data_IF_066946900625
#
_entry.id   IF_066946900625
#
_cell.length_a   1.000
_cell.length_b   1.000
_cell.length_c   1.000
_cell.angle_alpha   90.00
_cell.angle_beta   90.00
_cell.angle_gamma   90.00
#
_symmetry.space_group_name_H-M   'P 1'
#
loop_
_entity.id
_entity.type
_entity.pdbx_description
1 polymer ?
#
# COMPACT_ATOMS: atom_id res chain seq x y z
N UNK A 1 20.95 -3.55 12.69
CA UNK A 1 19.36 -3.14 12.70
C UNK A 1 19.18 -2.45 13.97
N UNK A 2 18.65 -1.05 13.71
CA UNK A 2 18.14 -0.48 15.12
C UNK A 2 17.13 -0.87 15.92
N UNK A 3 17.33 -0.41 17.11
CA UNK A 3 16.58 -0.97 18.12
C UNK A 3 15.16 -0.27 17.87
N UNK A 4 13.95 -1.21 18.51
CA UNK A 4 13.06 -0.69 18.23
C UNK A 4 12.56 0.50 18.73
N UNK A 5 13.23 1.90 19.70
CA UNK A 5 13.11 2.46 20.26
C UNK A 5 13.16 3.58 19.16
N UNK A 6 14.54 3.39 18.53
CA UNK A 6 15.17 3.95 17.37
C UNK A 6 13.90 4.11 16.28
N UNK A 7 13.30 3.28 15.99
CA UNK A 7 12.46 3.24 15.15
C UNK A 7 10.65 3.82 14.79
N UNK A 8 11.29 4.30 16.68
CA UNK A 8 9.99 4.82 16.80
C UNK A 8 10.52 6.27 17.41
N UNK A 9 11.57 6.83 16.81
CA UNK A 9 11.87 8.18 17.15
C UNK A 9 11.66 8.68 16.14
N UNK A 10 10.38 9.98 16.29
CA UNK A 10 9.52 10.83 15.70
C UNK A 10 10.46 12.23 15.29
N UNK A 11 11.64 12.50 16.16
CA UNK A 11 12.21 13.55 15.14
C UNK A 11 12.85 13.18 14.27
N UNK A 12 12.92 11.67 13.70
CA UNK A 12 13.66 11.18 12.28
C UNK A 12 12.60 11.24 11.68
N UNK A 13 12.40 12.67 10.30
CA UNK A 13 11.82 12.03 9.03
C UNK A 13 11.61 10.91 8.45
N UNK A 14 12.70 10.17 8.66
CA UNK A 14 12.36 8.81 7.93
C UNK A 14 11.81 7.58 8.38
N UNK A 15 11.21 7.70 9.70
CA UNK A 15 10.78 7.23 10.32
C UNK A 15 9.29 7.45 10.06
N UNK A 16 9.29 8.63 10.32
CA UNK A 16 7.99 8.92 9.91
C UNK A 16 7.52 9.25 9.04
N UNK A 17 8.20 8.61 7.75
CA UNK A 17 7.64 8.35 6.26
C UNK A 17 7.00 7.03 5.97
N UNK A 18 8.66 6.46 6.79
CA UNK A 18 8.28 4.78 7.04
C UNK A 18 6.31 4.49 7.78
N UNK A 19 6.63 4.96 8.91
CA UNK A 19 4.98 4.54 9.61
C UNK A 19 3.92 4.68 8.90
N UNK A 20 3.88 6.19 7.99
CA UNK A 20 2.78 6.34 7.32
C UNK A 20 2.37 5.64 6.01
N UNK A 21 3.61 5.03 5.52
CA UNK A 21 3.27 3.76 4.56
C UNK A 21 2.98 3.10 4.53
N UNK A 22 3.16 2.52 5.84
CA UNK A 22 2.39 1.48 6.52
C UNK A 22 0.79 1.70 7.02
N UNK A 23 1.11 2.48 8.00
CA UNK A 23 -0.01 2.55 8.59
C UNK A 23 -1.32 3.04 7.77
N UNK A 24 -1.45 3.37 6.03
CA UNK A 24 -1.66 3.86 5.84
C UNK A 24 -2.44 2.99 4.89
N UNK A 25 -2.20 1.62 4.63
CA UNK A 25 -2.36 0.24 4.69
C UNK A 25 -3.76 -0.23 5.19
N UNK A 26 -3.76 0.50 6.43
CA UNK A 26 -4.98 0.19 7.20
C UNK A 26 -6.52 0.04 6.65
N UNK A 27 -6.36 1.24 6.17
CA UNK A 27 -8.39 1.65 5.96
C UNK A 27 -8.34 0.65 4.46
N UNK A 28 -7.56 0.50 4.06
CA UNK A 28 -7.30 -0.26 2.73
C UNK A 28 -7.63 -1.93 3.09
N UNK A 29 -6.74 -2.14 3.89
CA UNK A 29 -7.18 -4.03 4.37
C UNK A 29 -8.49 -3.78 5.19
N UNK A 30 -9.16 -2.69 5.71
CA UNK A 30 -10.11 -3.19 6.29
C UNK A 30 -11.68 -3.20 5.51
N UNK A 31 -11.57 -1.84 4.16
CA UNK A 31 -11.99 -1.92 3.02
C UNK A 31 -12.29 -3.88 2.36
N UNK A 32 -11.17 -4.22 2.26
CA UNK A 32 -11.25 -5.63 1.52
C UNK A 32 -12.23 -6.52 2.63
N UNK A 33 -12.39 -6.65 3.93
CA UNK A 33 -12.88 -7.18 4.50
C UNK A 33 -14.67 -6.48 4.36
N UNK A 34 -15.03 -5.89 5.06
CA UNK A 34 -15.97 -4.82 5.25
C UNK A 34 -16.90 -3.72 4.50
N UNK A 35 -16.25 -3.16 3.32
CA UNK A 35 -16.94 -2.60 2.42
C UNK A 35 -17.37 -3.67 1.00
N UNK A 36 -18.51 -3.53 0.41
CA UNK A 36 -18.83 -4.28 -0.45
C UNK A 36 -18.15 -3.95 -1.85
N UNK A 37 -17.71 -2.50 -1.91
CA UNK A 37 -17.68 -2.12 -3.19
C UNK A 37 -16.04 -2.45 -3.49
N UNK A 38 -14.90 -3.03 -2.70
CA UNK A 38 -13.99 -3.28 -2.95
C UNK A 38 -13.97 -4.72 -3.46
N UNK A 39 -14.78 -5.21 -3.34
CA UNK A 39 -14.99 -6.33 -4.65
C UNK A 39 -15.11 -6.22 -5.80
N UNK A 40 -16.10 -5.17 -5.98
CA UNK A 40 -16.39 -4.71 -7.30
C UNK A 40 -15.42 -3.84 -8.05
N UNK A 41 -14.80 -3.68 -7.09
CA UNK A 41 -13.07 -3.03 -7.74
C UNK A 41 -12.59 -4.47 -8.59
N UNK A 42 -12.08 -5.09 -7.79
CA UNK A 42 -11.65 -6.61 -8.83
C UNK A 42 -12.20 -7.08 -9.20
N UNK A 43 -13.44 -7.06 -10.07
CA UNK A 43 -14.17 -7.31 -10.60
C UNK A 43 -14.46 -6.79 -11.71
N UNK A 44 -14.13 -5.36 -11.55
CA UNK A 44 -14.09 -3.95 -12.91
C UNK A 44 -12.64 -3.98 -13.67
N UNK A 45 -11.50 -3.96 -12.46
CA UNK A 45 -9.99 -5.01 -13.22
C UNK A 45 -9.85 -5.99 -13.55
N UNK A 46 -11.07 -6.99 -13.63
CA UNK A 46 -10.90 -7.99 -14.32
C UNK A 46 -9.58 -8.86 -13.36
N UNK A 47 -9.76 -9.44 -12.34
CA UNK A 47 -9.15 -9.88 -11.87
C UNK A 47 -10.03 -11.39 -11.52
N UNK A 48 -9.59 -12.65 -12.21
CA UNK A 48 -10.11 -13.53 -11.74
C UNK A 48 -8.97 -14.84 -11.34
N UNK A 49 -10.07 -15.53 -9.78
CA UNK A 49 -11.08 -14.96 -9.32
C UNK A 49 -10.76 -14.23 -8.52
N UNK A 50 -11.47 -12.75 -8.77
CA UNK A 50 -11.38 -11.37 -8.23
C UNK A 50 -11.48 -11.21 -6.18
N UNK A 51 -12.33 -12.38 -5.77
CA UNK A 51 -12.47 -12.95 -4.48
C UNK A 51 -10.84 -13.51 -4.15
N UNK A 52 -10.38 -14.26 -4.73
CA UNK A 52 -9.20 -15.15 -4.25
C UNK A 52 -8.11 -13.42 -4.33
N UNK A 53 -7.95 -13.01 -5.08
CA UNK A 53 -7.00 -11.81 -5.25
C UNK A 53 -7.16 -10.65 -4.61
N UNK A 54 -8.42 -10.43 -4.31
CA UNK A 54 -8.58 -9.59 -2.82
C UNK A 54 -8.51 -9.99 -2.04
N UNK A 55 -8.20 -11.07 -1.21
CA UNK A 55 -7.75 -11.97 -0.32
C UNK A 55 -6.29 -12.05 0.11
N UNK A 56 -5.65 -12.25 -1.32
CA UNK A 56 -3.91 -12.11 -1.31
C UNK A 56 -3.80 -10.77 -1.33
N UNK A 57 -4.04 -9.70 -2.20
CA UNK A 57 -3.48 -8.35 -1.63
C UNK A 57 -3.83 -7.85 -0.38
N UNK A 58 -5.34 -7.95 0.51
CA UNK A 58 -5.35 -7.64 1.96
C UNK A 58 -3.73 -8.68 2.74
N UNK A 59 -3.52 -9.96 2.66
CA UNK A 59 -2.76 -10.43 2.97
C UNK A 59 -1.18 -10.04 3.00
N UNK A 60 -0.93 -9.39 1.90
CA UNK A 60 0.34 -8.91 1.42
C UNK A 60 0.19 -7.66 1.96
N UNK A 61 -0.63 -6.50 2.18
CA UNK A 61 -0.75 -5.34 2.41
C UNK A 61 -0.69 -5.51 4.21
N UNK A 62 -1.11 -6.46 4.78
CA UNK A 62 -1.16 -6.49 5.93
C UNK A 62 -0.05 -7.21 6.43
N UNK A 63 0.78 -7.79 5.96
CA UNK A 63 2.21 -8.06 5.82
C UNK A 63 2.90 -6.69 5.94
N UNK A 64 2.90 -5.90 5.10
CA UNK A 64 3.79 -5.11 4.60
C UNK A 64 3.20 -3.68 5.88
N UNK A 65 1.99 -3.47 6.22
CA UNK A 65 1.63 -2.62 7.18
C UNK A 65 2.71 -3.00 8.30
N UNK A 66 2.51 -4.10 8.96
CA UNK A 66 3.07 -4.59 9.89
C UNK A 66 4.47 -4.31 10.52
N UNK A 67 4.95 -4.67 9.06
CA UNK A 67 6.79 -4.71 9.04
C UNK A 67 7.15 -2.92 8.71
N UNK A 68 6.28 -2.53 8.03
CA UNK A 68 6.30 -1.15 7.83
C UNK A 68 6.47 -0.08 9.16
N UNK A 69 5.43 -0.11 9.97
CA UNK A 69 5.50 0.20 11.09
C UNK A 69 6.12 0.03 11.91
N UNK A 70 6.21 -1.35 12.59
CA UNK A 70 7.37 -1.58 13.28
C UNK A 70 8.56 -1.60 13.11
N UNK A 71 9.10 -1.30 11.73
CA UNK A 71 10.41 -1.17 11.10
C UNK A 71 11.40 -2.56 10.94
N UNK A 72 10.78 -3.46 10.59
CA UNK A 72 11.24 -5.11 10.36
C UNK A 72 11.14 -5.29 9.23
N UNK A 73 12.30 -5.54 8.65
CA UNK A 73 12.59 -5.71 7.38
C UNK A 73 11.94 -5.07 6.41
N UNK A 74 12.46 -3.87 6.67
CA UNK A 74 12.15 -2.25 5.87
C UNK A 74 12.12 -2.24 4.17
N UNK A 75 13.45 -2.71 3.79
CA UNK A 75 13.57 -2.87 2.79
C UNK A 75 13.20 -3.06 1.99
N UNK A 76 12.71 -4.69 2.33
CA UNK A 76 11.99 -5.74 1.64
C UNK A 76 10.55 -5.16 1.51
N UNK A 77 10.08 -5.11 3.06
CA UNK A 77 8.39 -4.49 2.92
C UNK A 77 8.25 -4.00 2.35
N UNK A 78 9.17 -2.24 1.71
CA UNK A 78 8.56 -1.62 1.30
C UNK A 78 9.04 -1.51 -0.01
N UNK A 79 9.73 -2.40 -0.67
CA UNK A 79 9.84 -2.44 -2.07
C UNK A 79 8.51 -3.57 -2.23
N UNK A 80 7.79 -4.31 -1.75
CA UNK A 80 7.08 -5.31 -1.84
C UNK A 80 5.58 -4.50 -2.31
N UNK A 81 5.67 -3.59 -0.73
CA UNK A 81 4.71 -2.42 -1.00
C UNK A 81 4.64 -1.49 -2.43
N UNK A 82 6.02 -0.91 -2.82
CA UNK A 82 5.97 -0.13 -3.57
C UNK A 82 5.10 -1.19 -5.18
N UNK A 83 5.93 -2.33 -5.14
CA UNK A 83 5.54 -3.16 -6.14
C UNK A 83 3.77 -3.23 -6.34
N UNK A 84 3.02 -3.84 -4.96
CA UNK A 84 2.19 -3.70 -4.77
C UNK A 84 1.01 -2.53 -5.12
N UNK A 85 1.60 -1.55 -4.76
CA UNK A 85 0.92 -0.05 -5.43
C UNK A 85 1.24 0.28 -7.01
N UNK A 86 2.03 -0.29 -7.48
CA UNK A 86 2.39 0.02 -8.74
C UNK A 86 1.65 -0.85 -9.63
N UNK A 87 0.58 -1.76 -8.96
CA UNK A 87 0.03 -2.92 -9.87
C UNK A 87 -1.39 -2.10 -9.62
N UNK A 88 -1.68 -1.73 -8.20
CA UNK A 88 -2.85 -1.18 -8.09
C UNK A 88 -3.02 0.17 -8.52
N UNK A 89 -1.84 0.83 -8.81
CA UNK A 89 -1.92 2.07 -9.99
C UNK A 89 -2.55 1.81 -11.50
N UNK A 90 -1.85 1.03 -11.69
CA UNK A 90 -1.88 -0.01 -12.93
C UNK A 90 -3.57 -0.55 -13.29
N UNK A 91 -4.03 -0.88 -11.96
CA UNK A 91 -5.51 -1.81 -12.04
C UNK A 91 -6.61 -0.40 -11.56
N UNK A 92 -6.49 0.69 -11.29
CA UNK A 92 -7.53 1.83 -11.05
C UNK A 92 -7.17 2.85 -12.60
N UNK A 93 -5.78 2.87 -13.01
CA UNK A 93 -6.11 2.94 -14.42
C UNK A 93 -7.08 2.65 -15.52
N UNK A 94 -7.11 1.60 -15.89
CA UNK A 94 -7.75 0.23 -16.22
C UNK A 94 -9.35 0.76 -16.14
N UNK A 95 -9.91 1.00 -14.54
CA UNK A 95 -10.76 0.86 -14.03
C UNK A 95 -11.88 2.02 -14.05
N UNK A 96 -10.51 3.18 -14.24
CA UNK A 96 -11.08 4.28 -14.21
C UNK A 96 -11.11 5.60 -15.74
N UNK A 97 -10.61 4.32 -16.41
CA UNK A 97 -9.97 5.06 -18.06
C UNK A 97 -9.33 5.67 -18.22
N UNK A 98 -8.03 5.56 -17.00
CA UNK A 98 -6.95 6.57 -17.02
C UNK A 98 -7.42 8.28 -16.61
N UNK A 99 -7.90 8.03 -15.04
CA UNK A 99 -8.36 9.44 -14.82
C UNK A 99 -7.21 9.28 -13.40
N UNK A 100 -6.70 11.22 -13.41
CA UNK A 100 -5.48 10.62 -12.93
C UNK A 100 -5.79 11.32 -11.14
N UNK A 101 -6.99 12.65 -11.33
CA UNK A 101 -7.42 13.29 -9.58
C UNK A 101 -7.77 12.18 -8.48
N UNK A 102 -7.15 12.60 -7.70
CA UNK A 102 -7.66 11.06 -6.35
C UNK A 102 -9.18 11.57 -6.09
N UNK A 103 -9.75 12.47 -5.84
CA UNK A 103 -11.09 13.52 -5.57
C UNK A 103 -12.22 12.58 -6.71
N UNK A 104 -12.00 11.90 -7.90
CA UNK A 104 -12.93 11.46 -9.00
C UNK A 104 -12.39 9.92 -8.85
N UNK A 105 -11.60 9.22 -7.97
CA UNK A 105 -11.04 8.12 -7.97
C UNK A 105 -9.78 7.59 -8.90
N UNK A 106 -8.91 8.54 -9.18
CA UNK A 106 -7.72 8.46 -10.21
C UNK A 106 -6.53 7.73 -9.34
N UNK A 107 -5.69 7.70 -10.27
CA UNK A 107 -4.66 7.22 -9.73
C UNK A 107 -3.53 7.35 -9.22
N UNK A 108 -4.03 8.77 -8.73
CA UNK A 108 -2.60 9.87 -8.46
C UNK A 108 -2.35 9.48 -7.09
N UNK A 109 -2.85 8.86 -6.01
CA UNK A 109 -2.71 8.63 -4.86
C UNK A 109 -2.00 7.64 -4.78
N UNK A 110 -2.12 6.28 -5.72
CA UNK A 110 -1.73 5.75 -5.45
C UNK A 110 -0.16 5.47 -5.62
N UNK A 111 0.04 6.52 -6.60
CA UNK A 111 1.17 6.67 -7.27
C UNK A 111 2.08 7.18 -6.52
N UNK A 112 1.62 8.29 -6.29
CA UNK A 112 2.40 9.01 -4.61
C UNK A 112 2.78 7.82 -3.86
N UNK A 113 1.83 7.29 -3.39
CA UNK A 113 2.20 6.60 -2.14
C UNK A 113 3.33 5.15 -2.65
N UNK A 114 3.04 4.96 -3.99
CA UNK A 114 4.24 3.73 -4.45
C UNK A 114 5.32 4.37 -4.77
N UNK A 115 5.33 5.52 -5.07
CA UNK A 115 6.87 6.21 -4.88
C UNK A 115 7.45 6.78 -3.43
N UNK A 116 6.50 7.31 -2.66
CA UNK A 116 7.10 6.88 -0.99
C UNK A 116 7.20 5.85 -0.66
N UNK A 117 6.72 4.53 -0.76
CA UNK A 117 7.28 3.18 -0.30
C UNK A 117 8.71 2.66 -1.14
N UNK A 118 8.85 3.57 -2.91
CA UNK A 118 10.42 3.38 -3.26
C UNK A 118 11.15 3.75 -2.37
N UNK A 119 10.89 5.34 -1.89
CA UNK A 119 12.19 5.85 -1.25
C UNK A 119 12.19 5.22 -0.36
N UNK A 120 11.42 4.85 1.01
CA UNK A 120 11.33 4.03 1.98
C UNK A 120 12.81 2.93 1.39
N UNK A 121 12.10 2.38 0.37
CA UNK A 121 13.21 0.91 0.43
C UNK A 121 14.52 1.34 -0.10
N UNK A 122 14.89 2.30 -0.71
CA UNK A 122 16.23 2.82 -0.93
C UNK A 122 17.13 2.89 0.66
N UNK A 123 16.24 3.41 1.51
CA UNK A 123 16.46 4.31 2.57
C UNK A 123 16.74 3.19 3.79
N UNK A 124 16.05 2.52 3.53
CA UNK A 124 15.81 0.99 4.84
C UNK A 124 16.80 0.00 4.31
#
# INVERSE_FOLDING_TARGET
MPSVTENFDLTNGFNILRIICGAFFVPHIYAKFFVPEALGFFVAAKFRPPKVWMYVSAAIETAVAVALVLGIYTMYAAALAALHLTIAVVAVYRVTGGKWLWNIGGYEYCLFWAICCAVVAMHG
#
